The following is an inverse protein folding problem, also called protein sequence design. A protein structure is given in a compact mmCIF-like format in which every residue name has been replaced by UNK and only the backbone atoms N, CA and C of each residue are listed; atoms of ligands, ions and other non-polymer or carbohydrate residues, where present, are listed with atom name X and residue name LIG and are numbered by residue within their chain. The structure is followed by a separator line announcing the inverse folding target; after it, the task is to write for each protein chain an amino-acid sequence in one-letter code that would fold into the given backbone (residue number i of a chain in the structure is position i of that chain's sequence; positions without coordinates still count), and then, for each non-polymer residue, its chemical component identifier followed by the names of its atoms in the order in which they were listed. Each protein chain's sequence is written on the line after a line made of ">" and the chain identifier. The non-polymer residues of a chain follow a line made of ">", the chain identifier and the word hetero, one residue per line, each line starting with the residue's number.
data_IF_660951622419
#
_entry.id   IF_660951622419
#
_cell.length_a   1.000
_cell.length_b   1.000
_cell.length_c   1.000
_cell.angle_alpha   90.00
_cell.angle_beta   90.00
_cell.angle_gamma   90.00
#
_symmetry.space_group_name_H-M   'P 1'
#
loop_
_entity.id
_entity.type
_entity.pdbx_description
1 polymer ?
#
# COMPACT_ATOMS: atom_id res chain seq x y z
N UNK A 1 -66.23 28.15 33.54
CA UNK A 1 -64.88 28.16 33.91
C UNK A 1 -64.37 28.16 32.64
N UNK A 2 -64.10 29.10 31.89
CA UNK A 2 -63.03 28.72 30.38
C UNK A 2 -62.85 30.31 30.49
N UNK A 3 -63.02 31.22 31.02
CA UNK A 3 -62.72 32.93 30.58
C UNK A 3 -61.15 33.08 31.11
N UNK A 4 -60.45 32.33 31.91
CA UNK A 4 -59.84 32.59 33.19
C UNK A 4 -58.39 32.12 32.37
N UNK A 5 -58.54 31.46 31.00
CA UNK A 5 -57.09 30.89 30.45
C UNK A 5 -56.98 31.59 28.82
N UNK A 6 -57.45 32.52 28.78
CA UNK A 6 -57.53 33.11 27.59
C UNK A 6 -56.44 34.48 28.15
N UNK A 7 -56.75 34.64 29.30
CA UNK A 7 -56.26 36.12 30.19
C UNK A 7 -54.68 36.20 30.59
N UNK A 8 -54.38 34.50 30.38
CA UNK A 8 -52.61 34.49 30.90
C UNK A 8 -51.88 33.78 30.25
N UNK A 9 -52.23 33.69 28.94
CA UNK A 9 -51.46 33.43 27.85
C UNK A 9 -50.91 35.10 26.60
N UNK A 10 -51.71 35.86 27.18
CA UNK A 10 -51.77 37.13 26.62
C UNK A 10 -50.19 38.11 27.54
N UNK A 11 -50.59 37.67 28.73
CA UNK A 11 -49.47 38.52 29.62
C UNK A 11 -48.32 37.58 29.74
N UNK A 12 -48.15 36.49 29.25
CA UNK A 12 -46.84 35.52 29.31
C UNK A 12 -45.87 36.05 27.60
N UNK A 13 -46.91 36.54 26.64
CA UNK A 13 -46.12 37.49 25.59
C UNK A 13 -45.86 38.58 25.65
N UNK A 14 -45.92 39.20 26.71
CA UNK A 14 -45.91 40.53 27.41
C UNK A 14 -44.13 40.61 28.12
N UNK A 15 -44.00 39.60 28.82
CA UNK A 15 -42.73 39.49 29.30
C UNK A 15 -41.39 39.13 28.70
N UNK A 16 -41.83 38.77 27.43
CA UNK A 16 -40.95 38.30 26.46
C UNK A 16 -40.25 39.51 25.56
N UNK A 17 -40.63 40.38 25.85
CA UNK A 17 -40.82 42.19 24.88
C UNK A 17 -39.82 42.57 24.95
N UNK A 18 -38.55 41.90 25.99
CA UNK A 18 -37.36 42.92 25.96
C UNK A 18 -36.26 42.69 24.67
N UNK A 19 -36.35 41.32 23.81
CA UNK A 19 -35.31 41.67 22.86
C UNK A 19 -36.47 41.49 21.16
N UNK A 20 -37.08 42.53 21.64
CA UNK A 20 -38.05 42.82 19.77
C UNK A 20 -37.67 44.12 19.69
N UNK A 21 -37.27 44.04 18.62
CA UNK A 21 -36.57 45.47 18.17
C UNK A 21 -37.16 46.46 18.11
N UNK A 22 -36.85 47.96 18.14
CA UNK A 22 -37.71 48.86 18.20
C UNK A 22 -38.53 49.36 17.41
N UNK A 23 -38.51 49.01 15.88
CA UNK A 23 -39.80 49.27 14.87
C UNK A 23 -40.59 47.95 15.48
N UNK A 24 -40.61 47.23 15.88
CA UNK A 24 -41.79 46.10 16.37
C UNK A 24 -42.92 46.56 17.70
N UNK A 25 -42.05 47.19 18.55
CA UNK A 25 -42.95 47.47 20.02
C UNK A 25 -43.66 49.21 19.17
N UNK A 26 -43.17 50.12 18.27
CA UNK A 26 -43.95 51.13 17.27
C UNK A 26 -45.45 50.38 16.53
N UNK A 27 -45.01 49.61 15.93
CA UNK A 27 -46.06 48.55 15.34
C UNK A 27 -47.32 47.74 15.98
N UNK A 28 -46.96 47.66 17.45
CA UNK A 28 -47.95 46.80 17.80
C UNK A 28 -48.79 48.11 18.62
N UNK A 29 -47.85 48.99 19.15
CA UNK A 29 -48.71 49.67 20.04
C UNK A 29 -49.53 50.83 19.08
N UNK A 30 -49.35 51.00 17.94
CA UNK A 30 -50.35 51.77 17.01
C UNK A 30 -51.52 51.15 16.44
N UNK A 31 -51.89 49.68 16.42
CA UNK A 31 -52.69 48.92 15.96
C UNK A 31 -53.27 48.14 17.31
N UNK A 32 -52.87 48.69 18.58
CA UNK A 32 -54.38 48.08 19.43
C UNK A 32 -55.27 49.09 19.91
N UNK A 33 -55.29 50.30 19.16
CA UNK A 33 -56.45 51.70 18.91
C UNK A 33 -57.92 51.30 18.49
N UNK A 34 -57.16 50.26 17.27
CA UNK A 34 -58.53 49.99 16.19
C UNK A 34 -58.39 48.82 15.77
N UNK A 35 -59.33 48.18 16.01
CA UNK A 35 -59.65 46.74 16.31
C UNK A 35 -59.98 45.64 14.98
N UNK A 36 -59.80 46.21 13.77
CA UNK A 36 -59.32 45.90 12.13
C UNK A 36 -58.15 45.03 11.79
N UNK A 37 -56.94 45.59 12.66
CA UNK A 37 -55.50 45.50 12.02
C UNK A 37 -54.68 44.20 12.57
N UNK A 38 -55.34 42.93 13.18
CA UNK A 38 -54.46 42.01 14.21
C UNK A 38 -54.10 41.15 12.66
N UNK A 39 -54.54 41.13 11.74
CA UNK A 39 -54.36 39.77 10.84
C UNK A 39 -53.27 40.03 9.65
N UNK A 40 -52.91 41.92 9.23
CA UNK A 40 -52.27 42.25 8.15
C UNK A 40 -50.68 42.07 9.22
N UNK A 41 -50.24 42.47 10.33
CA UNK A 41 -49.41 42.80 11.10
C UNK A 41 -48.77 41.14 11.15
N UNK A 42 -49.54 40.43 11.98
CA UNK A 42 -49.26 38.94 11.85
C UNK A 42 -49.23 38.44 10.39
N UNK A 43 -49.79 38.50 9.24
CA UNK A 43 -49.22 37.77 8.00
C UNK A 43 -47.66 38.51 7.53
N UNK A 44 -47.71 39.85 7.84
CA UNK A 44 -46.09 39.91 7.44
C UNK A 44 -44.79 39.56 8.52
N UNK A 45 -45.26 39.83 9.67
CA UNK A 45 -44.50 38.55 10.94
C UNK A 45 -44.03 37.74 10.24
N UNK A 46 -44.86 36.49 9.92
CA UNK A 46 -44.98 35.57 9.76
C UNK A 46 -44.16 35.48 8.32
N UNK A 47 -44.12 36.05 7.40
CA UNK A 47 -43.78 36.16 5.67
C UNK A 47 -42.28 36.27 6.17
N UNK A 48 -41.84 37.29 6.64
CA UNK A 48 -40.24 37.65 7.49
C UNK A 48 -39.60 36.43 7.78
N UNK A 49 -40.27 35.88 8.35
CA UNK A 49 -40.09 34.79 9.51
C UNK A 49 -39.73 33.49 8.70
N UNK A 50 -40.42 33.09 7.69
CA UNK A 50 -40.59 32.10 6.76
C UNK A 50 -39.97 32.30 5.56
N UNK A 51 -39.33 33.52 5.23
CA UNK A 51 -38.53 33.89 4.36
C UNK A 51 -37.01 33.69 5.26
N UNK A 52 -36.83 34.08 6.21
CA UNK A 52 -35.56 34.45 7.07
C UNK A 52 -34.81 32.38 7.12
N UNK A 53 -36.26 31.92 8.01
CA UNK A 53 -35.77 30.57 7.72
C UNK A 53 -35.44 29.54 6.61
N UNK A 54 -36.37 30.08 5.32
CA UNK A 54 -35.98 29.45 4.39
C UNK A 54 -34.38 29.82 3.44
N UNK A 55 -33.99 31.05 4.10
CA UNK A 55 -32.60 31.49 3.47
C UNK A 55 -31.42 30.25 4.27
N UNK A 56 -31.87 30.93 5.56
CA UNK A 56 -30.73 30.12 6.56
C UNK A 56 -31.02 28.29 5.98
N UNK A 57 -31.80 27.50 5.80
CA UNK A 57 -31.94 26.36 5.23
C UNK A 57 -31.59 26.26 4.00
N UNK A 58 -31.74 26.87 3.07
CA UNK A 58 -31.09 26.74 1.86
C UNK A 58 -29.36 27.27 1.83
N UNK A 59 -28.69 27.83 2.75
CA UNK A 59 -27.29 28.03 3.32
C UNK A 59 -26.91 26.93 3.62
N UNK A 60 -27.22 26.47 4.73
CA UNK A 60 -26.97 25.14 4.89
C UNK A 60 -26.81 24.09 3.97
N UNK A 61 -27.73 23.84 3.74
CA UNK A 61 -27.91 22.53 2.55
C UNK A 61 -26.72 23.18 1.43
N UNK A 62 -26.79 23.98 0.88
CA UNK A 62 -25.33 24.85 0.08
C UNK A 62 -24.48 24.53 0.54
N UNK A 63 -24.31 24.57 2.10
CA UNK A 63 -22.66 24.61 2.63
C UNK A 63 -22.38 23.10 2.95
N UNK A 64 -23.72 22.09 3.64
CA UNK A 64 -23.24 20.88 3.74
C UNK A 64 -22.80 19.82 2.45
N UNK A 65 -23.77 20.39 0.92
CA UNK A 65 -23.64 20.11 -0.23
C UNK A 65 -22.08 20.40 -0.97
N UNK A 66 -21.49 20.98 -0.18
CA UNK A 66 -20.04 21.74 -0.94
C UNK A 66 -19.21 20.86 0.00
N UNK A 67 -19.03 20.63 1.23
CA UNK A 67 -18.18 19.92 1.90
C UNK A 67 -18.50 18.90 1.59
N UNK A 68 -19.74 18.37 1.41
CA UNK A 68 -19.73 16.60 0.78
C UNK A 68 -18.92 16.36 -0.26
N UNK A 69 -19.20 17.32 -1.73
CA UNK A 69 -18.73 17.50 -2.35
C UNK A 69 -16.76 17.60 -2.55
N UNK A 70 -16.45 18.30 -1.83
CA UNK A 70 -15.56 18.31 -1.30
C UNK A 70 -14.56 17.32 -0.78
N UNK A 71 -15.22 17.00 0.62
CA UNK A 71 -14.60 15.62 0.73
C UNK A 71 -14.39 14.30 0.22
N UNK A 72 -15.81 14.49 -1.11
CA UNK A 72 -15.62 13.03 -1.87
C UNK A 72 -14.59 13.31 -2.93
N UNK A 73 -14.30 14.80 -3.37
CA UNK A 73 -12.94 15.04 -4.42
C UNK A 73 -11.55 14.38 -3.36
N UNK A 74 -11.57 14.60 -2.01
CA UNK A 74 -10.50 14.25 -1.23
C UNK A 74 -10.12 12.51 -1.14
N UNK A 75 -11.44 12.52 -0.81
CA UNK A 75 -11.18 10.65 -1.20
C UNK A 75 -10.87 10.49 -1.77
N UNK A 76 -11.47 10.41 -3.11
CA UNK A 76 -10.77 10.14 -4.54
C UNK A 76 -9.63 10.19 -5.35
N UNK A 77 -9.28 11.56 -4.73
CA UNK A 77 -7.58 12.30 -4.83
C UNK A 77 -6.91 10.85 -4.07
N UNK A 78 -7.00 10.62 -2.85
CA UNK A 78 -6.58 9.76 -1.97
C UNK A 78 -6.62 8.47 -2.28
N UNK A 79 -7.45 7.96 -2.88
CA UNK A 79 -7.57 6.36 -3.60
C UNK A 79 -6.70 6.47 -5.02
N UNK A 80 -6.75 7.75 -5.52
CA UNK A 80 -6.01 7.53 -6.73
C UNK A 80 -4.29 7.51 -6.89
N UNK A 81 -4.25 8.32 -5.31
CA UNK A 81 -2.47 8.50 -5.10
C UNK A 81 -2.34 7.07 -4.68
N UNK A 82 -3.41 6.46 -4.16
CA UNK A 82 -2.93 5.22 -3.31
C UNK A 82 -2.28 4.12 -4.11
N UNK A 83 -3.97 4.20 -5.30
CA UNK A 83 -3.51 3.22 -6.67
C UNK A 83 -2.39 3.30 -7.37
N UNK A 84 -1.97 4.56 -7.64
CA UNK A 84 -0.38 4.54 -8.35
C UNK A 84 0.44 4.21 -7.39
N UNK A 85 0.50 4.75 -6.20
CA UNK A 85 1.53 4.28 -5.16
C UNK A 85 1.58 2.54 -4.95
N UNK A 86 0.89 2.16 -4.93
CA UNK A 86 0.26 0.67 -4.63
C UNK A 86 0.61 0.17 -6.40
N UNK A 87 0.38 -0.15 -7.38
CA UNK A 87 0.79 -0.38 -8.26
C UNK A 87 2.27 -0.14 -9.25
N UNK A 88 3.11 1.39 -8.86
CA UNK A 88 4.43 1.18 -8.51
C UNK A 88 5.07 0.57 -8.04
N UNK A 89 4.82 0.49 -6.89
CA UNK A 89 5.71 -0.90 -5.68
C UNK A 89 5.15 -1.97 -6.38
N UNK A 90 4.15 -2.83 -7.37
CA UNK A 90 4.30 -3.72 -7.03
C UNK A 90 5.10 -4.05 -8.85
N UNK A 91 4.79 -2.88 -9.35
CA UNK A 91 6.01 -3.10 -10.81
C UNK A 91 7.48 -3.21 -10.13
N UNK A 92 7.68 -2.62 -9.34
CA UNK A 92 9.22 -2.80 -8.35
C UNK A 92 9.61 -3.95 -7.82
N UNK A 93 8.32 -4.62 -7.58
CA UNK A 93 8.99 -5.54 -7.01
C UNK A 93 8.27 -7.11 -7.29
N UNK A 94 7.90 -6.99 -8.99
CA UNK A 94 7.90 -7.78 -10.29
C UNK A 94 9.08 -8.19 -10.83
N UNK A 95 9.57 -6.58 -11.19
CA UNK A 95 10.54 -6.57 -11.63
C UNK A 95 12.22 -7.32 -10.76
N UNK A 96 11.88 -6.59 -10.03
CA UNK A 96 13.02 -7.35 -8.55
C UNK A 96 12.73 -8.55 -8.87
N UNK A 97 11.88 -9.58 -8.61
CA UNK A 97 11.50 -10.93 -8.48
C UNK A 97 12.36 -11.34 -9.87
N UNK A 98 11.73 -11.07 -10.93
CA UNK A 98 12.38 -11.81 -12.18
C UNK A 98 13.72 -11.60 -12.40
N UNK A 99 13.51 -10.34 -12.07
CA UNK A 99 15.04 -10.18 -12.42
C UNK A 99 16.19 -11.28 -11.53
N UNK A 100 15.78 -11.30 -10.43
CA UNK A 100 16.26 -11.66 -9.25
C UNK A 100 17.03 -13.13 -9.49
N UNK A 101 15.41 -13.86 -9.96
CA UNK A 101 15.76 -15.21 -9.95
C UNK A 101 16.52 -15.24 -11.70
N UNK A 102 16.16 -14.52 -12.45
CA UNK A 102 17.37 -14.69 -13.77
C UNK A 102 18.95 -15.17 -12.98
N UNK A 103 19.21 -13.93 -12.49
CA UNK A 103 20.82 -13.90 -11.69
C UNK A 103 20.95 -15.34 -10.50
N UNK A 104 20.10 -15.64 -10.11
CA UNK A 104 19.85 -17.01 -9.65
C UNK A 104 20.06 -17.82 -10.37
N UNK A 105 19.60 -18.21 -11.09
CA UNK A 105 19.40 -19.39 -12.36
C UNK A 105 20.97 -19.25 -12.91
N UNK A 106 21.13 -18.21 -13.16
CA UNK A 106 22.45 -17.90 -14.10
C UNK A 106 23.94 -18.23 -13.28
N UNK A 107 24.17 -18.33 -12.12
CA UNK A 107 24.68 -18.43 -10.75
C UNK A 107 24.53 -20.18 -10.73
N UNK A 108 23.19 -21.03 -10.65
CA UNK A 108 23.05 -21.98 -10.32
C UNK A 108 23.72 -22.84 -11.52
N UNK A 109 23.36 -22.46 -13.07
CA UNK A 109 24.34 -23.34 -14.18
C UNK A 109 25.38 -22.72 -14.11
N UNK A 110 25.96 -21.68 -13.60
CA UNK A 110 27.12 -21.91 -13.45
C UNK A 110 28.22 -22.51 -12.98
N UNK A 111 27.91 -22.52 -11.59
CA UNK A 111 28.35 -23.38 -9.98
C UNK A 111 28.24 -25.01 -10.65
N UNK A 112 26.75 -25.26 -11.26
CA UNK A 112 26.79 -26.48 -12.11
C UNK A 112 27.55 -26.97 -13.12
N UNK A 113 27.93 -25.96 -13.67
CA UNK A 113 28.43 -26.51 -14.98
C UNK A 113 30.26 -26.79 -14.47
N UNK A 114 30.76 -25.54 -13.55
CA UNK A 114 32.17 -25.60 -12.93
C UNK A 114 32.26 -27.59 -12.20
N UNK A 115 30.94 -27.49 -11.69
CA UNK A 115 31.16 -28.62 -10.69
C UNK A 115 30.79 -29.85 -11.20
N UNK A 116 30.82 -29.87 -12.97
CA UNK A 116 30.17 -31.36 -13.50
C UNK A 116 30.80 -32.32 -13.74
N UNK A 117 30.48 -33.46 -13.38
CA UNK A 117 31.63 -34.54 -14.15
C UNK A 117 32.09 -34.74 -15.16
N UNK A 118 30.90 -34.54 -16.05
CA UNK A 118 30.56 -34.82 -17.44
C UNK A 118 31.67 -33.49 -18.40
N UNK A 119 31.82 -32.60 -17.62
CA UNK A 119 32.75 -31.49 -18.24
C UNK A 119 34.43 -31.54 -18.78
N UNK A 120 34.94 -31.06 -19.53
CA UNK A 120 36.79 -30.95 -19.52
C UNK A 120 37.01 -30.82 -17.95
N UNK A 121 38.03 -31.70 -17.97
CA UNK A 121 38.62 -31.86 -16.86
C UNK A 121 39.73 -30.91 -16.85
N UNK A 122 40.19 -30.95 -18.37
CA UNK A 122 42.09 -30.60 -18.59
C UNK A 122 42.06 -29.21 -19.12
N UNK A 123 43.51 -28.63 -18.57
CA UNK A 123 43.41 -27.24 -19.25
C UNK A 123 43.04 -26.06 -18.56
N UNK A 124 43.03 -24.74 -19.62
CA UNK A 124 42.20 -23.68 -18.93
C UNK A 124 40.43 -23.70 -18.98
N UNK A 125 40.37 -24.80 -19.62
CA UNK A 125 38.57 -24.81 -19.39
C UNK A 125 37.98 -25.03 -18.10
N UNK A 126 38.72 -25.32 -17.21
CA UNK A 126 37.87 -25.39 -16.30
C UNK A 126 38.34 -23.95 -15.02
N UNK A 127 39.56 -23.51 -15.62
CA UNK A 127 39.28 -21.94 -15.11
C UNK A 127 38.69 -20.91 -15.13
N UNK A 128 38.10 -20.97 -16.48
CA UNK A 128 37.24 -20.44 -17.29
C UNK A 128 36.06 -20.23 -16.58
N UNK A 129 35.37 -21.96 -16.51
CA UNK A 129 34.29 -22.13 -15.74
C UNK A 129 34.22 -21.51 -13.87
N UNK A 130 35.72 -21.55 -13.50
CA UNK A 130 35.73 -21.10 -12.29
C UNK A 130 35.50 -19.45 -12.19
N UNK A 131 36.18 -18.94 -13.59
CA UNK A 131 35.72 -17.40 -13.33
C UNK A 131 34.46 -16.99 -13.30
N UNK A 132 33.61 -17.94 -14.39
CA UNK A 132 32.15 -17.80 -14.78
C UNK A 132 31.23 -17.97 -13.26
N UNK A 133 31.84 -19.14 -12.31
CA UNK A 133 30.83 -18.68 -10.87
C UNK A 133 31.21 -17.51 -9.76
N UNK A 134 32.32 -17.02 -10.37
CA UNK A 134 33.10 -15.97 -9.73
C UNK A 134 32.24 -14.68 -9.96
N UNK A 135 32.21 -14.33 -11.24
CA UNK A 135 31.42 -13.16 -11.79
C UNK A 135 29.54 -13.56 -11.48
N UNK A 136 29.15 -14.80 -11.93
CA UNK A 136 27.73 -14.94 -11.54
C UNK A 136 27.46 -14.65 -10.13
N UNK A 137 28.39 -14.60 -9.11
CA UNK A 137 27.88 -15.14 -7.74
C UNK A 137 28.10 -13.57 -7.34
N UNK A 138 29.33 -12.56 -7.89
CA UNK A 138 29.44 -10.99 -7.66
C UNK A 138 28.16 -10.64 -7.98
N UNK A 139 27.71 -10.52 -9.30
CA UNK A 139 26.51 -10.41 -10.31
C UNK A 139 25.23 -10.37 -9.39
N UNK A 140 25.28 -12.00 -8.67
CA UNK A 140 24.04 -11.90 -7.82
C UNK A 140 24.10 -11.50 -6.30
N UNK A 141 25.30 -11.25 -6.00
CA UNK A 141 25.05 -10.63 -4.78
C UNK A 141 24.91 -8.70 -4.28
N UNK A 142 25.64 -8.23 -6.22
CA UNK A 142 25.31 -6.99 -6.36
C UNK A 142 23.88 -6.68 -6.09
N UNK A 143 23.42 -7.46 -7.27
CA UNK A 143 22.01 -7.23 -7.63
C UNK A 143 21.26 -7.59 -6.37
N UNK A 144 21.27 -8.41 -5.53
CA UNK A 144 20.31 -9.16 -4.92
C UNK A 144 20.23 -8.31 -3.63
N UNK A 145 21.22 -8.57 -2.57
CA UNK A 145 21.75 -7.63 -1.80
C UNK A 145 21.18 -6.80 -1.29
N UNK A 146 21.11 -5.36 -1.96
CA UNK A 146 20.30 -4.17 -1.67
C UNK A 146 18.97 -4.57 -2.12
N UNK A 147 18.76 -5.21 -2.63
CA UNK A 147 17.23 -5.39 -3.28
C UNK A 147 15.75 -6.88 -2.26
N UNK A 148 17.04 -6.96 -1.19
CA UNK A 148 15.97 -8.02 -0.25
C UNK A 148 14.89 -7.14 0.11
N UNK A 149 14.58 -5.77 0.57
CA UNK A 149 13.97 -5.44 0.99
C UNK A 149 12.16 -4.95 0.24
N UNK A 150 12.25 -5.63 -0.85
CA UNK A 150 11.27 -5.92 -2.10
C UNK A 150 10.64 -7.92 -1.95
N UNK A 151 11.53 -8.17 -1.17
CA UNK A 151 11.29 -9.60 -0.76
C UNK A 151 10.77 -9.83 0.16
N UNK A 152 9.04 -10.85 0.28
CA UNK A 152 8.86 -11.11 1.76
C UNK A 152 9.87 -11.76 2.18
N UNK A 153 9.95 -12.32 3.59
CA UNK A 153 10.76 -12.11 4.40
C UNK A 153 11.94 -13.67 4.50
N UNK A 154 10.27 -14.77 4.32
CA UNK A 154 11.01 -16.23 4.23
C UNK A 154 11.74 -15.99 2.46
N UNK A 155 11.28 -15.47 1.28
CA UNK A 155 11.76 -15.36 0.10
C UNK A 155 13.25 -14.64 0.33
N UNK A 156 13.65 -13.48 1.08
CA UNK A 156 14.83 -13.05 1.17
C UNK A 156 15.73 -14.04 1.98
N UNK A 157 15.43 -14.76 2.95
CA UNK A 157 16.02 -15.90 3.59
C UNK A 157 16.68 -17.09 2.70
N UNK A 158 15.46 -17.39 1.83
CA UNK A 158 15.98 -18.59 0.93
C UNK A 158 16.91 -17.68 -0.27
N UNK A 159 16.98 -16.57 -0.45
CA UNK A 159 17.74 -16.23 -1.27
C UNK A 159 19.13 -16.27 -0.89
N UNK A 160 19.67 -15.87 0.50
CA UNK A 160 20.41 -15.41 1.22
C UNK A 160 21.27 -17.59 1.40
N UNK A 161 20.34 -17.98 1.60
CA UNK A 161 20.40 -19.72 1.97
C UNK A 161 21.28 -20.07 0.88
N UNK A 162 20.15 -19.66 -0.55
CA UNK A 162 20.71 -20.41 -1.84
C UNK A 162 22.61 -19.30 -2.59
N UNK A 163 22.63 -18.44 -1.85
CA UNK A 163 24.04 -17.62 -2.24
C UNK A 163 24.82 -18.50 -1.64
N UNK A 164 24.83 -18.30 -0.11
CA UNK A 164 25.91 -19.33 0.38
C UNK A 164 25.98 -20.75 0.20
N UNK A 165 24.96 -21.12 -0.13
CA UNK A 165 24.71 -22.71 -0.64
C UNK A 165 26.11 -22.49 -1.94
N UNK A 166 25.84 -21.90 -2.70
CA UNK A 166 26.47 -21.96 -3.91
C UNK A 166 27.94 -21.24 -3.76
N UNK A 167 28.00 -20.68 -3.20
CA UNK A 167 29.22 -19.96 -2.47
C UNK A 167 30.44 -21.49 -2.08
N UNK A 168 29.37 -21.57 -0.94
CA UNK A 168 30.30 -22.90 0.12
C UNK A 168 30.97 -24.07 -0.80
N UNK A 169 29.95 -24.94 -1.95
CA UNK A 169 30.01 -26.02 -2.70
C UNK A 169 31.12 -25.06 -3.63
N UNK A 170 31.18 -23.75 -4.46
CA UNK A 170 32.36 -23.70 -5.19
C UNK A 170 33.27 -23.50 -4.27
N UNK A 171 33.80 -23.23 -3.45
CA UNK A 171 34.72 -23.15 -2.29
C UNK A 171 35.22 -24.52 -2.18
N UNK A 172 34.38 -25.40 -1.85
CA UNK A 172 34.40 -26.84 -1.57
C UNK A 172 35.19 -27.81 -2.87
N UNK A 173 34.58 -27.31 -3.64
CA UNK A 173 35.03 -28.13 -4.88
C UNK A 173 36.41 -27.40 -5.22
N UNK A 174 37.10 -26.64 -5.00
CA UNK A 174 38.45 -25.92 -5.04
C UNK A 174 39.04 -26.24 -4.59
N UNK A 175 38.61 -26.72 -2.93
CA UNK A 175 39.87 -27.19 -1.98
C UNK A 175 40.17 -28.75 -2.29
N UNK A 176 38.34 -29.56 -2.54
CA UNK A 176 39.17 -30.76 -2.45
C UNK A 176 38.83 -32.04 -3.55
N UNK A 177 38.63 -30.63 -4.97
CA UNK A 177 38.78 -31.56 -6.07
C UNK A 177 39.89 -30.75 -7.32
N UNK A 178 40.09 -29.28 -7.41
CA UNK A 178 41.33 -29.09 -7.89
C UNK A 178 42.44 -29.06 -7.60
N UNK A 179 42.44 -28.63 -6.11
CA UNK A 179 43.87 -28.48 -5.21
C UNK A 179 44.08 -29.74 -4.66
N UNK A 180 43.74 -30.73 -4.12
CA UNK A 180 43.82 -31.72 -3.72
C UNK A 180 44.80 -32.91 -4.62
N UNK A 181 45.53 -32.91 -3.96
CA UNK A 181 46.96 -34.70 -4.44
C UNK A 181 46.05 -35.78 -4.19
N UNK A 182 45.88 -35.95 -2.73
CA UNK A 182 45.67 -37.08 -1.73
C UNK A 182 44.28 -37.73 -1.84
N UNK A 183 43.16 -36.81 -2.27
CA UNK A 183 41.53 -37.31 -1.81
C UNK A 183 41.05 -37.82 -3.35
N UNK A 184 40.89 -39.20 -3.22
CA UNK A 184 39.69 -39.90 -3.96
C UNK A 184 38.69 -39.10 -5.20
N UNK A 185 39.34 -38.33 -5.69
CA UNK A 185 38.73 -37.16 -6.68
C UNK A 185 37.38 -37.39 -7.15
N UNK A 186 36.97 -38.51 -7.25
CA UNK A 186 35.78 -38.74 -7.50
C UNK A 186 34.47 -39.03 -6.68
N UNK A 187 34.81 -39.21 -5.50
CA UNK A 187 33.91 -39.21 -4.28
C UNK A 187 33.82 -37.82 -3.67
N UNK A 188 34.29 -37.05 -3.50
CA UNK A 188 34.48 -35.27 -3.33
C UNK A 188 33.75 -35.27 -4.24
N UNK A 189 33.86 -35.20 -5.53
CA UNK A 189 33.13 -34.48 -6.74
C UNK A 189 32.20 -34.77 -6.82
N UNK A 190 31.57 -35.81 -6.73
CA UNK A 190 29.77 -36.52 -6.86
C UNK A 190 29.26 -36.14 -5.48
N UNK A 191 29.98 -35.98 -4.22
CA UNK A 191 29.36 -35.63 -3.29
C UNK A 191 29.10 -33.41 -3.48
N UNK A 192 29.75 -32.77 -4.04
CA UNK A 192 29.64 -31.29 -4.54
C UNK A 192 28.52 -31.17 -5.30
N UNK A 193 28.54 -32.32 -6.53
CA UNK A 193 27.21 -32.21 -8.05
C UNK A 193 26.57 -32.55 -7.14
N UNK A 194 26.53 -33.40 -6.42
CA UNK A 194 25.13 -34.08 -5.85
C UNK A 194 24.16 -32.73 -5.23
N UNK A 195 25.07 -32.28 -4.23
CA UNK A 195 24.48 -31.03 -3.06
C UNK A 195 24.25 -30.08 -4.13
N UNK A 196 25.12 -29.28 -5.29
CA UNK A 196 24.66 -28.25 -6.26
C UNK A 196 22.98 -28.80 -6.97
N UNK A 197 22.99 -30.21 -7.70
CA UNK A 197 22.48 -30.64 -8.35
C UNK A 197 21.17 -30.71 -7.88
N UNK A 198 20.89 -31.36 -6.65
CA UNK A 198 19.94 -31.52 -5.93
C UNK A 198 19.27 -30.57 -5.03
N UNK A 199 20.11 -30.13 -3.84
CA UNK A 199 19.30 -29.53 -3.10
C UNK A 199 19.68 -27.47 -3.75
N UNK A 200 20.69 -27.34 -5.01
CA UNK A 200 20.52 -25.90 -5.30
C UNK A 200 18.87 -25.86 -6.51
N UNK A 201 18.91 -27.17 -6.88
CA UNK A 201 17.47 -26.93 -7.86
C UNK A 201 16.42 -27.10 -7.26
N UNK A 202 16.47 -27.63 -5.83
CA UNK A 202 15.22 -27.37 -4.51
C UNK A 202 14.69 -26.06 -3.99
N UNK A 203 16.10 -25.46 -3.84
CA UNK A 203 16.05 -24.08 -3.22
C UNK A 203 15.81 -23.27 -4.42
N UNK A 204 16.24 -23.27 -5.54
CA UNK A 204 15.56 -22.99 -6.89
C UNK A 204 14.09 -22.89 -6.96
N UNK A 205 13.48 -23.92 -6.91
CA UNK A 205 12.24 -24.31 -7.73
C UNK A 205 11.43 -23.56 -6.33
N UNK A 206 11.50 -23.69 -5.00
CA UNK A 206 10.99 -22.91 -4.02
C UNK A 206 10.83 -21.33 -4.02
N UNK A 207 12.09 -20.85 -4.30
CA UNK A 207 12.16 -19.64 -4.82
C UNK A 207 11.05 -19.37 -5.96
N UNK A 208 11.35 -19.86 -6.90
CA UNK A 208 10.52 -19.51 -8.16
C UNK A 208 8.77 -19.55 -7.91
N UNK A 209 8.57 -20.59 -6.37
CA UNK A 209 7.25 -20.87 -6.53
C UNK A 209 6.70 -19.82 -5.06
N UNK A 210 7.57 -18.77 -4.32
CA UNK A 210 7.42 -18.11 -3.75
C UNK A 210 7.25 -16.84 -4.43
N UNK A 211 8.23 -16.68 -5.55
CA UNK A 211 8.14 -15.41 -6.33
C UNK A 211 6.66 -15.52 -7.55
N UNK A 212 6.28 -16.21 -7.67
CA UNK A 212 4.74 -16.93 -8.60
C UNK A 212 3.86 -16.68 -7.66
N UNK A 213 4.10 -17.06 -6.02
CA UNK A 213 2.86 -16.04 -4.91
C UNK A 213 3.22 -15.12 -5.16
N UNK A 214 4.01 -14.28 -4.74
CA UNK A 214 4.15 -12.79 -4.62
C UNK A 214 3.26 -12.16 -6.30
N UNK A 215 3.36 -12.41 -7.01
CA UNK A 215 2.93 -12.06 -8.61
C UNK A 215 1.70 -12.45 -8.82
N UNK A 216 1.16 -12.97 -7.94
CA UNK A 216 -0.49 -13.66 -7.73
C UNK A 216 -0.90 -14.43 -9.23
N UNK A 217 0.22 -14.92 -9.56
CA UNK A 217 0.08 -15.88 -11.08
C UNK A 217 -0.17 -17.20 -10.30
N UNK A 218 -0.92 -17.88 -9.73
CA UNK A 218 -1.75 -18.83 -9.83
C UNK A 218 -2.33 -20.00 -10.55
#
# INVERSE_FOLDING_TARGET
>A
MSDGVAAYYIFSIIKGASFMPEWLQQAISSFVGAGMGTTAVGWYIKTRIEAGVRERHMRLEADLQSQLEESKSKLARFAVEHQVKFSHLHTQRAEVVAQGYMVLRHLYDATRSYTSPAGEIEGNAREHLRIAVLQALEAAEDYLLPRLIYLPEKSAENTKSFLSLMNRNAGKFRVTVDTSADIPKIAAWQAVWNEVSKDGEQLLNELANDYREVLDVC
#
